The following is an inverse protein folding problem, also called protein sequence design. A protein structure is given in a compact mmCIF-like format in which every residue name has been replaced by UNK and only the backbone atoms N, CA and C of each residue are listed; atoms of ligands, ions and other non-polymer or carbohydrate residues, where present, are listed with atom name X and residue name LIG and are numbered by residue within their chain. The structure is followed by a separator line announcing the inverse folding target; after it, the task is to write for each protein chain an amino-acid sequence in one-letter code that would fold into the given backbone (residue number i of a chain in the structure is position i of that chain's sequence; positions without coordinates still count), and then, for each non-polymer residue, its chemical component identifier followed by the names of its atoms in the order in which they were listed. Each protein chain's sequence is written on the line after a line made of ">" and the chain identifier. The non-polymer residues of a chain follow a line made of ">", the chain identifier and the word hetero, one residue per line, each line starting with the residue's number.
data_IF_373301601427
#
_entry.id   IF_373301601427
#
_cell.length_a   1.000
_cell.length_b   1.000
_cell.length_c   1.000
_cell.angle_alpha   90.00
_cell.angle_beta   90.00
_cell.angle_gamma   90.00
#
_symmetry.space_group_name_H-M   'P 1'
#
loop_
_entity.id
_entity.type
_entity.pdbx_description
1 polymer ?
#
# COMPACT_ATOMS: atom_id res chain seq x y z
N UNK A 1 -20.41 3.38 -15.57
CA UNK A 1 -20.28 3.76 -14.34
C UNK A 1 -20.48 1.84 -14.00
N UNK A 2 -19.73 1.58 -13.14
CA UNK A 2 -19.99 0.44 -12.63
C UNK A 2 -20.28 0.87 -11.61
N UNK A 3 -21.74 -0.04 -11.16
CA UNK A 3 -22.16 0.53 -9.43
C UNK A 3 -22.06 -0.89 -8.81
N UNK A 4 -21.04 0.04 -7.45
CA UNK A 4 -20.47 -1.14 -6.57
C UNK A 4 -21.29 -0.60 -5.12
N UNK A 5 -20.78 -1.08 -4.05
CA UNK A 5 -20.62 -0.58 -2.76
C UNK A 5 -19.94 0.47 -2.75
N UNK A 6 -18.40 0.29 -3.29
CA UNK A 6 -17.34 1.36 -3.20
C UNK A 6 -17.66 2.67 -3.99
N UNK A 7 -18.08 2.12 -4.97
CA UNK A 7 -18.49 3.63 -5.70
C UNK A 7 -19.61 4.73 -5.32
N UNK A 8 -20.60 3.53 -4.23
CA UNK A 8 -21.50 4.73 -4.11
C UNK A 8 -20.99 5.13 -2.77
N UNK A 9 -20.11 4.52 -1.61
CA UNK A 9 -19.61 4.93 -0.63
C UNK A 9 -18.50 6.06 -0.66
N UNK A 10 -18.06 6.28 -2.21
CA UNK A 10 -17.16 7.25 -2.12
C UNK A 10 -17.43 8.00 -3.11
N UNK A 11 -18.27 7.90 -3.93
CA UNK A 11 -18.83 8.95 -4.82
C UNK A 11 -18.26 8.63 -6.34
N UNK A 12 -16.84 7.72 -6.31
CA UNK A 12 -16.66 7.66 -7.72
C UNK A 12 -17.02 6.74 -8.53
N UNK A 13 -16.65 6.72 -9.59
CA UNK A 13 -17.25 6.11 -11.07
C UNK A 13 -16.36 5.04 -11.21
N UNK A 14 -15.32 4.67 -11.30
CA UNK A 14 -14.83 3.05 -10.94
C UNK A 14 -13.98 2.54 -9.57
N UNK A 15 -14.41 1.35 -9.78
CA UNK A 15 -14.16 0.56 -8.27
C UNK A 15 -12.73 0.58 -7.77
N UNK A 16 -11.80 1.38 -8.33
CA UNK A 16 -10.26 1.44 -8.67
C UNK A 16 -9.85 2.11 -7.72
N UNK A 17 -8.69 1.72 -6.67
CA UNK A 17 -7.83 2.47 -5.54
C UNK A 17 -6.56 2.29 -6.10
N UNK A 18 -5.97 3.63 -6.42
CA UNK A 18 -4.38 3.42 -6.09
C UNK A 18 -3.52 3.37 -4.60
N UNK A 19 -3.37 2.37 -4.27
CA UNK A 19 -3.03 1.71 -2.86
C UNK A 19 -1.85 2.77 -2.58
N UNK A 20 -1.70 3.32 -1.45
CA UNK A 20 -0.85 4.06 -0.35
C UNK A 20 0.74 2.91 -0.80
N UNK A 21 1.21 3.81 -1.50
CA UNK A 21 3.05 3.44 -1.50
C UNK A 21 3.89 4.09 -1.03
N UNK A 22 4.94 3.89 -0.25
CA UNK A 22 5.85 4.89 0.54
C UNK A 22 6.30 5.45 -0.56
N UNK A 23 6.65 6.44 -0.44
CA UNK A 23 7.65 7.58 -1.49
C UNK A 23 7.27 8.08 -2.53
N UNK A 24 5.68 7.11 -3.02
CA UNK A 24 5.27 7.29 -4.27
C UNK A 24 3.72 7.70 -4.64
N UNK A 25 2.88 7.44 -3.45
CA UNK A 25 1.56 7.77 -2.89
C UNK A 25 1.71 9.32 -3.15
N UNK A 26 2.13 10.16 -4.05
CA UNK A 26 1.99 11.73 -3.75
C UNK A 26 1.01 12.52 -4.34
N UNK A 27 0.80 13.44 -4.26
CA UNK A 27 -0.55 13.87 -4.58
C UNK A 27 -0.85 14.05 -6.58
N UNK A 28 0.43 14.39 -6.94
CA UNK A 28 0.34 14.20 -8.36
C UNK A 28 -0.40 12.92 -8.97
N UNK A 29 -0.05 11.95 -8.36
CA UNK A 29 -0.22 10.67 -8.58
C UNK A 29 -1.94 10.33 -8.29
N UNK A 30 -2.40 10.68 -7.15
CA UNK A 30 -3.35 10.40 -6.65
C UNK A 30 -4.16 11.27 -7.05
N UNK A 31 -4.21 12.48 -7.91
CA UNK A 31 -5.16 13.24 -8.08
C UNK A 31 -5.08 13.04 -9.29
N UNK A 32 -4.24 12.48 -10.41
CA UNK A 32 -4.57 11.91 -11.81
C UNK A 32 -5.45 10.91 -11.67
N UNK A 33 -5.51 10.04 -10.72
CA UNK A 33 -5.96 9.08 -10.47
C UNK A 33 -8.04 9.38 -10.28
N UNK A 34 -7.93 10.18 -9.18
CA UNK A 34 -8.99 10.67 -9.02
C UNK A 34 -9.89 11.33 -9.94
N UNK A 35 -9.03 12.01 -10.71
CA UNK A 35 -9.65 13.49 -12.04
C UNK A 35 -10.01 11.94 -13.00
N UNK A 36 -9.40 10.85 -13.29
CA UNK A 36 -9.87 9.71 -14.35
C UNK A 36 -10.79 8.77 -13.51
N UNK A 37 -11.56 9.06 -12.35
CA UNK A 37 -12.91 9.03 -11.74
C UNK A 37 -12.64 7.29 -10.85
N UNK A 38 -11.21 6.86 -10.61
CA UNK A 38 -10.83 6.53 -9.62
C UNK A 38 -11.02 7.10 -8.14
N UNK A 39 -10.02 6.49 -7.36
CA UNK A 39 -9.72 7.09 -5.86
C UNK A 39 -8.39 6.84 -5.91
N UNK A 40 -7.37 7.99 -5.60
CA UNK A 40 -6.29 7.98 -5.27
C UNK A 40 -5.97 8.03 -4.02
N UNK A 41 -4.62 7.28 -3.27
CA UNK A 41 -4.27 7.29 -2.06
C UNK A 41 -2.64 8.10 -2.20
N UNK A 42 -2.93 9.19 -1.11
CA UNK A 42 -1.50 9.71 -0.79
C UNK A 42 -0.91 9.35 0.77
N UNK A 43 0.02 9.28 0.61
CA UNK A 43 0.90 8.35 2.20
C UNK A 43 1.81 9.41 3.18
N UNK A 44 1.01 9.22 4.31
CA UNK A 44 1.67 10.01 5.48
C UNK A 44 2.95 10.14 5.22
N UNK A 45 3.62 8.81 5.29
CA UNK A 45 5.08 8.60 5.68
C UNK A 45 6.07 9.06 4.65
N UNK A 46 5.50 10.13 3.22
CA UNK A 46 5.94 10.58 1.91
C UNK A 46 6.56 11.96 2.34
N UNK A 47 6.49 12.37 3.68
CA UNK A 47 6.42 13.65 4.48
C UNK A 47 7.18 13.44 5.64
N UNK A 48 8.10 14.26 5.75
CA UNK A 48 8.43 13.79 7.50
C UNK A 48 8.42 14.84 8.91
N UNK A 49 7.36 16.07 7.81
CA UNK A 49 6.61 16.88 9.42
C UNK A 49 5.42 16.64 8.71
N UNK A 50 4.69 17.18 10.18
CA UNK A 50 2.98 17.27 9.42
C UNK A 50 2.70 18.43 9.00
N UNK A 51 4.02 19.59 9.02
CA UNK A 51 3.68 20.48 8.07
C UNK A 51 3.81 19.94 6.92
N UNK A 52 4.59 19.36 6.50
CA UNK A 52 4.87 19.30 4.68
C UNK A 52 3.81 18.40 4.33
N UNK A 53 3.21 17.54 5.47
CA UNK A 53 2.22 16.80 5.04
C UNK A 53 1.33 17.62 4.63
N UNK A 54 0.70 18.73 5.41
CA UNK A 54 -0.34 19.65 5.70
C UNK A 54 -0.36 20.19 4.14
N UNK A 55 1.37 20.85 3.65
CA UNK A 55 1.03 21.63 2.24
C UNK A 55 0.97 20.38 1.15
N UNK A 56 1.34 19.37 1.30
CA UNK A 56 0.63 18.42 0.37
C UNK A 56 -0.79 18.00 0.07
N UNK A 57 -1.49 18.15 1.68
CA UNK A 57 -2.95 18.11 1.42
C UNK A 57 -3.58 19.50 0.48
N UNK A 58 -2.73 20.63 0.63
CA UNK A 58 -3.08 21.60 0.02
C UNK A 58 -2.76 21.33 -1.37
N UNK A 59 -1.67 20.63 -2.00
CA UNK A 59 -2.01 20.68 -3.15
C UNK A 59 -2.49 19.84 -4.21
N UNK A 60 -3.18 18.62 -2.46
CA UNK A 60 -3.79 17.44 -3.10
C UNK A 60 -5.14 18.05 -3.81
N UNK A 61 -5.65 19.36 -2.58
CA UNK A 61 -7.13 20.29 -3.14
C UNK A 61 -7.01 21.05 -3.68
N UNK A 62 -5.72 21.81 -4.37
CA UNK A 62 -5.57 22.05 -5.58
C UNK A 62 -5.86 21.87 -7.32
N UNK A 63 -5.00 19.97 -6.33
CA UNK A 63 -5.04 19.45 -7.99
C UNK A 63 -6.43 18.81 -8.34
N UNK A 64 -7.67 18.59 -7.32
CA UNK A 64 -8.49 18.08 -7.98
C UNK A 64 -9.79 18.66 -6.49
N UNK A 65 -10.78 18.28 -7.28
CA UNK A 65 -12.29 18.15 -5.94
C UNK A 65 -12.83 17.14 -5.75
N UNK A 66 -11.81 16.17 -6.51
CA UNK A 66 -12.91 14.32 -5.93
C UNK A 66 -12.37 13.91 -4.64
N UNK A 67 -12.85 13.30 -4.56
CA UNK A 67 -12.41 12.29 -3.29
C UNK A 67 -11.29 11.80 -2.93
N UNK A 68 -10.60 12.00 -2.14
CA UNK A 68 -9.22 10.77 -2.36
C UNK A 68 -8.85 10.29 -0.64
N UNK A 69 -7.93 9.47 -0.49
CA UNK A 69 -7.76 8.40 0.66
C UNK A 69 -6.12 9.00 0.79
N UNK A 70 -6.07 9.21 2.40
CA UNK A 70 -4.83 9.25 3.09
C UNK A 70 -4.14 7.87 3.56
N UNK A 71 -3.16 7.29 3.73
CA UNK A 71 -3.11 5.95 4.22
C UNK A 71 -1.60 6.65 5.64
N UNK A 72 -2.25 5.54 6.53
CA UNK A 72 -1.55 5.79 7.61
C UNK A 72 -0.74 4.41 8.26
N UNK A 73 0.24 4.16 7.85
CA UNK A 73 0.67 2.75 8.11
C UNK A 73 0.71 2.46 9.47
N UNK A 74 0.67 1.33 10.57
CA UNK A 74 0.41 1.13 11.29
C UNK A 74 1.84 0.21 11.40
N UNK A 75 2.75 0.01 10.89
CA UNK A 75 3.81 -1.02 10.90
C UNK A 75 4.96 -0.53 11.98
N UNK A 76 5.60 -1.68 12.37
CA UNK A 76 6.30 -1.00 13.69
C UNK A 76 7.71 -0.05 13.58
N UNK A 77 7.89 -0.83 12.27
CA UNK A 77 9.41 -0.01 11.27
C UNK A 77 8.66 1.37 10.37
N UNK A 78 7.38 1.91 10.66
CA UNK A 78 7.01 2.97 10.08
C UNK A 78 5.76 3.84 10.76
N UNK A 79 5.54 3.15 12.08
CA UNK A 79 4.03 3.58 12.43
C UNK A 79 5.02 5.14 12.81
N UNK A 80 3.97 6.17 13.07
CA UNK A 80 3.90 7.25 13.71
C UNK A 80 3.74 7.19 15.10
N UNK A 81 3.94 7.86 16.04
CA UNK A 81 3.50 7.71 17.80
C UNK A 81 2.23 8.14 17.87
N UNK A 82 1.42 7.30 18.44
CA UNK A 82 -0.44 7.95 18.51
C UNK A 82 -0.57 9.15 18.99
N UNK A 83 0.02 10.39 19.41
CA UNK A 83 -0.26 11.57 19.32
C UNK A 83 -0.21 12.35 17.78
N UNK A 84 1.09 11.97 17.43
CA UNK A 84 1.40 12.11 15.61
C UNK A 84 -0.14 11.74 14.70
N UNK A 85 -0.13 10.42 15.39
CA UNK A 85 -1.79 9.54 14.38
C UNK A 85 -2.86 10.10 14.58
N UNK A 86 -3.14 10.66 15.87
CA UNK A 86 -4.30 11.64 16.10
C UNK A 86 -4.34 12.81 15.60
N UNK A 87 -3.17 13.85 15.67
CA UNK A 87 -3.25 15.20 15.38
C UNK A 87 -3.13 14.61 13.55
N UNK A 88 -2.43 13.66 13.02
CA UNK A 88 -2.60 13.62 11.33
C UNK A 88 -4.36 13.34 10.96
N UNK A 89 -5.06 12.76 11.87
CA UNK A 89 -6.56 12.11 12.10
C UNK A 89 -7.47 13.91 11.40
N UNK A 90 -6.60 14.62 12.78
CA UNK A 90 -7.80 15.83 12.85
C UNK A 90 -7.10 16.92 11.28
N UNK A 91 -6.21 16.57 11.33
CA UNK A 91 -5.77 17.42 10.09
C UNK A 91 -6.69 17.13 8.87
N UNK A 92 -6.52 15.85 8.37
CA UNK A 92 -7.56 15.20 7.84
C UNK A 92 -8.33 15.84 7.45
N UNK A 93 -9.05 15.78 8.63
CA UNK A 93 -11.21 16.44 8.84
C UNK A 93 -10.70 17.59 8.05
N UNK A 94 -10.15 18.19 9.05
CA UNK A 94 -9.94 19.87 8.37
C UNK A 94 -9.49 19.95 6.97
N UNK A 95 -9.20 19.53 6.40
CA UNK A 95 -8.42 19.29 4.83
C UNK A 95 -9.43 18.53 3.76
N UNK A 96 -10.91 17.66 4.95
CA UNK A 96 -12.09 17.74 3.78
C UNK A 96 -11.17 16.02 3.20
N UNK A 97 -10.29 15.44 3.74
CA UNK A 97 -10.20 14.07 3.52
C UNK A 97 -11.43 12.96 3.30
N UNK A 98 -11.64 12.28 2.17
CA UNK A 98 -12.77 11.48 2.23
C UNK A 98 -12.79 10.46 3.12
N UNK A 99 -11.38 9.56 3.01
CA UNK A 99 -11.14 8.93 4.30
C UNK A 99 -9.84 8.21 4.27
N UNK A 100 -9.86 7.40 5.82
CA UNK A 100 -8.40 7.26 5.83
C UNK A 100 -8.26 5.78 6.00
N UNK A 101 -7.43 4.96 4.68
CA UNK A 101 -6.59 3.74 5.06
C UNK A 101 -5.65 3.33 6.40
N UNK A 102 -6.26 3.15 7.27
CA UNK A 102 -4.58 1.86 8.17
C UNK A 102 -4.23 1.23 7.71
N UNK A 103 -2.82 0.40 7.54
CA UNK A 103 -2.51 -1.07 7.28
C UNK A 103 -1.81 -1.40 8.23
N UNK A 104 -1.29 -2.49 8.20
CA UNK A 104 -0.81 -3.13 8.79
C UNK A 104 -1.43 -4.03 10.32
N UNK A 105 -0.88 -3.49 11.63
CA UNK A 105 -1.51 -3.87 12.67
C UNK A 105 -2.66 -2.68 12.97
N UNK A 106 -3.44 -3.67 14.20
CA UNK A 106 -4.99 -3.39 14.09
C UNK A 106 -5.21 -2.27 14.99
N UNK A 107 -6.17 -1.03 13.89
CA UNK A 107 -6.58 0.00 13.94
C UNK A 107 -7.52 1.04 14.71
N UNK A 108 -8.45 -0.48 15.71
CA UNK A 108 -9.34 0.22 16.76
C UNK A 108 -9.58 1.11 17.27
N UNK A 109 -7.81 1.64 17.79
CA UNK A 109 -7.96 2.69 18.75
C UNK A 109 -8.13 3.85 18.13
N UNK A 110 -7.86 4.02 17.31
CA UNK A 110 -7.98 5.40 16.10
C UNK A 110 -9.70 5.44 14.93
N UNK A 111 -9.95 4.26 15.34
CA UNK A 111 -11.45 4.50 14.30
C UNK A 111 -12.63 5.41 14.95
N UNK A 112 -12.29 5.96 16.13
CA UNK A 112 -13.23 6.31 17.05
C UNK A 112 -12.96 7.73 16.14
N UNK A 113 -11.85 8.17 16.29
CA UNK A 113 -11.45 9.63 15.97
C UNK A 113 -11.35 9.67 14.40
N UNK A 114 -11.07 9.02 13.42
CA UNK A 114 -11.28 8.99 12.58
C UNK A 114 -12.67 9.10 11.73
N UNK A 115 -13.66 8.44 12.39
CA UNK A 115 -15.33 8.60 12.21
C UNK A 115 -15.78 9.93 12.70
N UNK A 116 -15.35 10.23 14.47
CA UNK A 116 -15.27 11.95 14.66
C UNK A 116 -14.89 13.16 13.97
N UNK A 117 -13.84 12.98 12.80
CA UNK A 117 -13.51 14.12 12.09
C UNK A 117 -13.75 13.72 10.68
N UNK A 118 -14.96 12.92 10.68
CA UNK A 118 -16.24 12.92 9.09
C UNK A 118 -15.34 11.73 8.31
N UNK A 119 -14.72 11.12 8.33
CA UNK A 119 -14.07 10.61 7.25
C UNK A 119 -14.14 9.24 7.64
N UNK A 120 -14.20 8.22 6.18
CA UNK A 120 -14.04 6.90 6.01
C UNK A 120 -13.20 5.85 6.80
N UNK A 121 -13.37 4.89 7.30
CA UNK A 121 -12.08 4.21 7.45
C UNK A 121 -12.03 2.89 6.99
N UNK A 122 -10.88 2.95 5.99
CA UNK A 122 -10.45 1.19 5.40
C UNK A 122 -9.17 0.61 6.21
N UNK A 123 -9.39 -0.35 6.07
CA UNK A 123 -8.32 -1.31 6.44
C UNK A 123 -7.62 -2.17 5.62
N UNK A 124 -6.02 -2.49 5.41
CA UNK A 124 -5.40 -2.90 4.87
C UNK A 124 -4.80 -4.03 5.56
N UNK A 125 -5.77 -5.17 5.26
CA UNK A 125 -5.46 -6.58 5.80
C UNK A 125 -4.05 -7.11 4.87
N UNK A 126 -3.38 -8.00 5.29
CA UNK A 126 -2.10 -9.04 4.46
C UNK A 126 -2.77 -10.26 4.52
N UNK A 127 -4.08 -10.89 5.27
CA UNK A 127 -4.52 -11.83 5.02
C UNK A 127 -5.93 -12.24 5.45
N UNK A 128 -6.98 -13.50 5.39
CA UNK A 128 -8.06 -13.30 6.07
C UNK A 128 -8.40 -13.73 7.65
N UNK A 129 -7.35 -14.37 8.11
CA UNK A 129 -7.26 -14.22 9.39
C UNK A 129 -6.81 -12.91 10.32
N UNK A 130 -6.05 -12.18 10.10
CA UNK A 130 -5.70 -10.70 9.71
C UNK A 130 -7.09 -9.98 9.88
N UNK A 131 -8.56 -10.43 9.10
CA UNK A 131 -9.36 -9.51 9.06
C UNK A 131 -10.81 -9.87 9.87
N UNK A 132 -9.81 -11.41 10.54
CA UNK A 132 -11.02 -12.06 11.21
C UNK A 132 -10.69 -11.91 12.95
N UNK A 133 -9.35 -12.40 13.24
CA UNK A 133 -8.73 -12.53 14.45
C UNK A 133 -6.90 -12.47 13.98
N UNK A 134 -6.06 -12.30 14.58
CA UNK A 134 -4.66 -11.47 14.94
C UNK A 134 -3.93 -12.98 14.55
N UNK A 135 -4.78 -13.86 14.08
CA UNK A 135 -3.22 -15.20 13.58
C UNK A 135 -2.73 -15.85 12.53
N UNK A 136 -1.72 -15.41 12.35
CA UNK A 136 -0.68 -15.87 11.51
C UNK A 136 -0.53 -15.95 10.12
N UNK A 137 0.37 -15.03 9.23
CA UNK A 137 0.10 -14.93 7.46
C UNK A 137 0.44 -16.63 6.99
N UNK A 138 -0.76 -16.84 6.00
CA UNK A 138 -0.39 -17.78 5.38
C UNK A 138 -0.09 -17.31 3.91
N UNK A 139 0.33 -18.13 3.24
CA UNK A 139 0.30 -17.69 1.32
C UNK A 139 -0.55 -17.93 0.65
N UNK A 140 -1.74 -17.28 0.97
CA UNK A 140 -2.96 -17.42 -0.08
C UNK A 140 -2.96 -16.83 -0.67
N UNK A 141 -3.79 -16.86 -1.79
CA UNK A 141 -3.62 -15.87 -3.56
C UNK A 141 -4.92 -15.10 -3.19
N UNK A 142 -4.63 -14.02 -3.71
CA UNK A 142 -5.80 -13.12 -3.71
C UNK A 142 -7.07 -13.09 -4.11
N UNK A 143 -7.07 -14.12 -4.96
CA UNK A 143 -8.98 -14.31 -5.38
C UNK A 143 -9.52 -15.88 -3.87
N UNK A 144 -8.70 -16.28 -3.57
CA UNK A 144 -9.74 -17.20 -2.52
C UNK A 144 -9.78 -16.25 -1.27
N UNK A 145 -8.61 -15.11 -0.70
CA UNK A 145 -9.45 -14.26 0.38
C UNK A 145 -10.04 -13.36 -0.27
N UNK A 146 -10.46 -12.73 -1.73
CA UNK A 146 -11.16 -11.82 -2.04
C UNK A 146 -12.56 -12.64 -1.84
N UNK A 147 -12.74 -13.90 -2.64
CA UNK A 147 -13.77 -14.48 -2.58
C UNK A 147 -14.65 -15.42 -0.79
N UNK A 148 -13.64 -15.10 0.37
CA UNK A 148 -13.31 -15.75 1.28
C UNK A 148 -14.17 -14.57 2.17
N UNK A 149 -13.41 -13.27 2.01
CA UNK A 149 -13.53 -12.30 3.09
C UNK A 149 -15.09 -11.29 2.24
N UNK A 150 -15.51 -11.21 1.46
CA UNK A 150 -16.89 -11.14 0.34
C UNK A 150 -17.78 -11.95 0.78
N UNK A 151 -18.04 -13.41 1.24
CA UNK A 151 -18.56 -13.64 1.86
C UNK A 151 -19.18 -13.95 2.75
N UNK A 152 -18.19 -13.70 4.07
CA UNK A 152 -18.15 -13.63 5.98
C UNK A 152 -18.36 -12.79 5.90
N UNK A 153 -18.02 -11.40 5.25
CA UNK A 153 -18.24 -9.48 5.51
C UNK A 153 -19.02 -9.18 5.33
N UNK A 154 -20.03 -8.13 6.09
CA UNK A 154 -21.08 -7.32 6.04
C UNK A 154 -20.26 -6.35 5.21
N UNK A 155 -19.06 -5.75 5.00
CA UNK A 155 -18.71 -4.47 4.85
C UNK A 155 -18.09 -4.80 3.52
N UNK A 156 -17.85 -3.40 2.40
CA UNK A 156 -17.12 -3.54 1.48
C UNK A 156 -15.68 -4.34 1.15
N UNK A 157 -15.82 -5.19 0.60
CA UNK A 157 -14.06 -5.87 0.20
C UNK A 157 -13.64 -5.34 -1.18
N UNK A 158 -12.24 -4.83 -0.79
CA UNK A 158 -11.36 -4.27 -1.87
C UNK A 158 -10.47 -5.43 -1.95
N UNK A 159 -10.23 -5.99 -3.07
CA UNK A 159 -8.61 -6.88 -3.27
C UNK A 159 -7.99 -6.41 -4.03
N UNK A 160 -7.07 -6.51 -3.30
CA UNK A 160 -5.50 -6.38 -3.43
C UNK A 160 -4.40 -6.99 -3.72
N UNK A 161 -3.18 -6.82 -4.99
CA UNK A 161 -2.17 -7.81 -5.38
C UNK A 161 -2.48 -8.68 -6.36
N UNK A 162 -1.74 -8.31 -7.48
CA UNK A 162 -2.01 -9.30 -8.71
C UNK A 162 -2.93 -8.71 -9.50
N UNK A 163 -3.66 -7.69 -9.40
CA UNK A 163 -4.59 -7.50 -10.26
C UNK A 163 -3.84 -5.84 -11.03
N UNK A 164 -4.10 -6.24 -12.36
CA UNK A 164 -3.10 -4.84 -13.09
C UNK A 164 -3.99 -4.32 -14.39
N UNK A 165 -4.97 -4.92 -14.51
CA UNK A 165 -6.03 -4.92 -16.17
C UNK A 165 -7.63 -4.90 -15.47
N UNK A 166 -8.43 -4.72 -16.60
CA UNK A 166 -9.83 -4.69 -16.49
C UNK A 166 -9.93 -6.28 -16.49
N UNK A 167 -9.28 -7.25 -16.91
CA UNK A 167 -9.95 -8.95 -16.43
C UNK A 167 -9.65 -8.90 -15.11
N UNK A 168 -8.45 -8.49 -14.50
CA UNK A 168 -8.57 -8.61 -13.07
C UNK A 168 -9.47 -8.18 -12.43
N UNK A 169 -9.96 -6.52 -12.71
CA UNK A 169 -11.00 -6.17 -12.17
C UNK A 169 -12.40 -6.93 -12.17
N UNK A 170 -12.99 -7.34 -13.25
CA UNK A 170 -14.07 -7.88 -13.64
C UNK A 170 -13.79 -9.31 -12.46
N UNK A 171 -13.07 -10.54 -12.56
CA UNK A 171 -12.67 -11.33 -11.87
C UNK A 171 -12.96 -10.93 -10.24
N UNK A 172 -12.35 -10.17 -9.58
CA UNK A 172 -12.37 -9.97 -8.59
C UNK A 172 -13.79 -9.40 -8.39
N UNK A 173 -14.59 -8.17 -8.74
CA UNK A 173 -16.15 -8.30 -8.76
C UNK A 173 -16.83 -9.45 -9.27
N UNK A 174 -16.48 -10.30 -9.79
CA UNK A 174 -17.42 -11.41 -10.32
C UNK A 174 -17.07 -12.71 -8.33
N UNK A 175 -15.94 -12.35 -7.66
CA UNK A 175 -15.67 -13.27 -6.62
C UNK A 175 -15.93 -12.31 -5.54
N UNK A 176 -17.44 -10.80 -5.70
CA UNK A 176 -17.72 -10.57 -4.36
C UNK A 176 -17.04 -9.22 -4.32
N UNK A 177 -16.06 -9.00 -4.78
CA UNK A 177 -15.68 -7.73 -4.01
C UNK A 177 -16.17 -6.49 -4.54
N UNK A 178 -16.27 -5.21 -3.81
CA UNK A 178 -16.89 -4.08 -4.19
C UNK A 178 -15.50 -3.02 -4.83
N UNK A 179 -14.40 -3.52 -5.40
CA UNK A 179 -13.52 -2.61 -5.88
C UNK A 179 -11.83 -3.43 -5.73
N UNK A 180 -10.88 -3.02 -6.44
CA UNK A 180 -9.84 -3.65 -6.04
C UNK A 180 -8.35 -2.19 -5.83
N UNK A 181 -7.69 -2.58 -5.06
CA UNK A 181 -6.54 -1.72 -5.21
C UNK A 181 -5.19 -1.76 -5.87
N UNK A 182 -4.48 -1.27 -6.35
CA UNK A 182 -3.29 -1.54 -7.48
C UNK A 182 -2.44 -0.81 -7.23
N UNK A 183 -1.40 -1.40 -6.50
CA UNK A 183 0.17 -0.45 -6.59
C UNK A 183 0.53 -0.50 -7.73
N UNK A 184 1.77 -1.98 -8.14
CA UNK A 184 2.44 -2.02 -9.13
C UNK A 184 2.43 -1.36 -10.68
N UNK A 185 1.29 -1.79 -10.71
CA UNK A 185 0.00 -0.78 -12.58
C UNK A 185 0.30 0.54 -12.39
N UNK A 186 0.17 1.58 -10.97
CA UNK A 186 -0.05 2.76 -11.17
C UNK A 186 1.41 2.77 -10.75
N UNK A 187 2.93 2.40 -10.22
CA UNK A 187 4.50 2.79 -10.73
C UNK A 187 4.51 2.90 -11.63
N UNK A 188 3.69 2.47 -13.01
CA UNK A 188 4.18 2.62 -14.66
C UNK A 188 4.14 3.70 -15.38
N UNK A 189 3.22 4.58 -14.29
CA UNK A 189 2.39 5.88 -14.91
C UNK A 189 3.20 6.74 -15.21
N UNK A 190 2.97 7.85 -15.94
CA UNK A 190 3.96 9.10 -15.89
C UNK A 190 3.72 9.69 -14.73
N UNK A 191 2.39 9.98 -13.95
CA UNK A 191 2.31 10.79 -12.75
C UNK A 191 2.90 10.39 -11.50
N UNK A 192 3.27 8.81 -11.38
CA UNK A 192 4.20 8.41 -10.55
C UNK A 192 5.67 8.52 -10.05
N UNK A 193 6.06 9.36 -9.26
CA UNK A 193 7.20 10.13 -9.10
C UNK A 193 8.70 9.10 -9.10
N UNK A 194 8.76 7.82 -9.67
CA UNK A 194 9.31 6.85 -9.84
C UNK A 194 10.53 7.35 -10.90
N UNK A 195 12.16 7.38 -10.50
CA UNK A 195 12.93 7.21 -11.88
C UNK A 195 12.84 6.01 -13.56
N UNK A 196 12.89 6.56 -14.50
CA UNK A 196 12.58 5.52 -15.46
C UNK A 196 13.18 4.55 -15.39
N UNK A 197 14.59 4.50 -14.86
CA UNK A 197 15.00 3.05 -14.97
C UNK A 197 13.98 1.83 -14.09
N UNK A 198 13.61 2.67 -13.20
CA UNK A 198 12.46 1.65 -12.09
C UNK A 198 11.66 1.39 -13.04
N UNK A 199 10.82 2.15 -13.33
CA UNK A 199 9.29 2.15 -14.39
C UNK A 199 9.83 1.01 -15.39
N UNK A 200 11.10 1.54 -16.16
CA UNK A 200 11.31 0.45 -17.17
C UNK A 200 11.86 -1.11 -16.44
N UNK A 201 12.50 -1.23 -15.28
CA UNK A 201 12.86 -2.29 -14.99
C UNK A 201 11.30 -3.32 -14.53
N UNK A 202 10.07 -2.17 -13.65
CA UNK A 202 8.84 -3.19 -13.79
C UNK A 202 8.07 -3.51 -15.34
N UNK A 203 8.59 -2.70 -15.92
CA UNK A 203 7.99 -3.04 -17.27
C UNK A 203 8.36 -4.10 -17.89
N UNK A 204 9.68 -4.45 -17.79
CA UNK A 204 10.20 -5.22 -18.36
C UNK A 204 10.58 -7.04 -18.27
N UNK A 205 9.98 -6.55 -16.84
CA UNK A 205 10.02 -7.83 -16.10
C UNK A 205 8.64 -8.73 -15.69
N UNK A 206 8.83 -9.97 -15.02
CA UNK A 206 7.15 -10.66 -14.96
C UNK A 206 6.95 -10.93 -13.39
N UNK A 207 5.95 -11.55 -13.47
CA UNK A 207 5.67 -11.77 -12.39
C UNK A 207 6.60 -13.23 -11.51
N UNK A 208 7.54 -13.66 -12.34
CA UNK A 208 8.31 -14.47 -11.85
C UNK A 208 10.36 -13.56 -11.29
N UNK A 209 10.16 -12.28 -11.71
CA UNK A 209 10.90 -11.16 -11.27
C UNK A 209 10.65 -10.84 -9.72
N UNK A 210 9.77 -11.64 -8.82
CA UNK A 210 9.91 -10.81 -7.12
C UNK A 210 10.29 -12.07 -6.38
N UNK A 211 9.89 -11.52 -5.86
CA UNK A 211 10.70 -12.36 -4.44
C UNK A 211 9.89 -11.98 -3.01
N UNK A 212 9.78 -13.07 -1.65
CA UNK A 212 9.66 -12.55 -0.47
C UNK A 212 10.34 -12.50 0.19
N UNK A 213 10.21 -11.34 0.85
CA UNK A 213 10.98 -10.82 2.17
C UNK A 213 10.48 -10.74 3.01
N UNK A 214 11.15 -10.90 4.69
CA UNK A 214 10.95 -10.38 5.83
C UNK A 214 10.38 -11.63 6.62
N UNK A 215 10.62 -12.71 6.27
CA UNK A 215 9.91 -14.31 6.47
C UNK A 215 9.46 -14.39 7.94
N UNK A 216 11.15 -13.96 8.95
CA UNK A 216 10.67 -14.18 10.10
C UNK A 216 10.49 -13.11 10.64
N UNK A 217 10.31 -11.85 10.47
CA UNK A 217 9.49 -11.03 11.26
C UNK A 217 8.10 -11.08 11.38
N UNK A 218 7.75 -12.03 11.02
CA UNK A 218 6.34 -12.20 10.40
C UNK A 218 5.62 -10.58 9.75
N UNK A 219 6.40 -10.00 9.08
CA UNK A 219 6.34 -8.94 8.08
C UNK A 219 6.63 -9.08 6.85
N UNK A 220 5.88 -10.07 6.37
CA UNK A 220 6.50 -10.57 5.04
C UNK A 220 5.66 -9.97 3.61
N UNK A 221 6.88 -9.38 3.18
CA UNK A 221 6.12 -8.66 1.53
C UNK A 221 7.25 -9.05 0.51
N UNK A 222 6.07 -9.10 -0.52
CA UNK A 222 6.45 -9.04 -1.98
C UNK A 222 6.94 -7.64 -2.62
N UNK A 223 8.34 -8.09 -2.81
CA UNK A 223 9.45 -7.27 -3.32
C UNK A 223 9.90 -7.31 -5.04
N UNK A 224 10.56 -6.21 -5.86
CA UNK A 224 11.44 -7.12 -6.80
C UNK A 224 12.54 -7.35 -6.55
N UNK A 225 12.94 -8.82 -7.38
CA UNK A 225 13.99 -9.90 -7.75
C UNK A 225 15.40 -8.89 -8.06
N UNK A 226 15.81 -8.45 -6.85
CA UNK A 226 17.10 -7.35 -7.37
C UNK A 226 17.98 -7.66 -6.50
N UNK A 227 19.56 -7.23 -6.49
CA UNK A 227 20.51 -7.87 -5.81
C UNK A 227 20.01 -7.49 -4.15
N UNK A 228 19.51 -6.21 -3.69
CA UNK A 228 19.30 -6.09 -2.44
C UNK A 228 18.39 -6.83 -2.14
N UNK A 229 17.38 -7.48 -2.73
CA UNK A 229 16.31 -8.21 -2.11
C UNK A 229 16.90 -9.78 -1.77
N UNK A 230 17.70 -10.28 -3.03
CA UNK A 230 19.19 -11.29 -2.74
C UNK A 230 19.23 -11.53 -1.96
N UNK A 231 20.29 -9.76 -1.15
CA UNK A 231 21.29 -10.25 -0.31
C UNK A 231 20.42 -10.25 1.50
N UNK A 232 18.78 -9.39 1.13
CA UNK A 232 18.50 -9.98 1.95
C UNK A 232 17.99 -11.13 2.48
N UNK A 233 17.67 -11.66 1.43
CA UNK A 233 17.15 -13.04 1.69
C UNK A 233 18.30 -13.82 2.61
N UNK A 234 19.08 -13.92 1.39
CA UNK A 234 21.04 -14.59 2.14
C UNK A 234 20.88 -14.38 3.27
N UNK A 235 20.78 -12.88 4.17
CA UNK A 235 21.11 -12.54 5.40
C UNK A 235 19.78 -13.47 6.10
N UNK A 236 18.87 -13.51 5.79
CA UNK A 236 17.58 -13.82 6.50
C UNK A 236 17.80 -15.41 6.73
N UNK A 237 18.30 -15.84 5.48
CA UNK A 237 18.54 -17.75 5.72
C UNK A 237 19.55 -17.82 6.29
N UNK A 238 20.55 -17.43 6.45
CA UNK A 238 21.95 -17.78 6.90
C UNK A 238 21.54 -17.21 8.18
N UNK A 239 21.14 -16.20 8.74
CA UNK A 239 20.46 -16.51 10.49
C UNK A 239 19.97 -16.87 10.91
N UNK A 240 18.19 -17.74 10.16
CA UNK A 240 18.32 -19.00 10.58
C UNK A 240 18.80 -20.23 10.34
N UNK A 241 19.65 -20.73 9.76
CA UNK A 241 20.50 -21.66 10.11
C UNK A 241 21.65 -21.47 11.30
N UNK A 242 21.60 -20.02 11.51
CA UNK A 242 22.54 -19.94 12.57
C UNK A 242 21.94 -20.24 13.95
N UNK A 243 20.25 -20.30 14.15
CA UNK A 243 19.76 -19.61 14.56
C UNK A 243 19.71 -18.30 15.77
N UNK A 244 19.66 -17.43 14.60
CA UNK A 244 20.19 -16.26 15.17
C UNK A 244 18.05 -15.76 15.64
N UNK A 245 17.95 -14.93 16.12
CA UNK A 245 16.75 -13.95 16.66
C UNK A 245 16.17 -13.35 15.92
N UNK A 246 15.19 -13.34 15.59
CA UNK A 246 14.16 -12.18 14.44
C UNK A 246 14.44 -10.41 14.06
N UNK A 247 14.69 -10.15 15.80
CA UNK A 247 15.47 -9.10 15.68
C UNK A 247 16.82 -8.72 14.91
N UNK A 248 17.89 -9.43 15.40
CA UNK A 248 19.22 -9.53 15.19
C UNK A 248 19.05 -9.90 13.81
N UNK A 249 18.59 -10.69 12.74
CA UNK A 249 18.40 -11.09 11.40
C UNK A 249 18.32 -9.42 10.42
N UNK A 250 16.94 -8.80 11.50
CA UNK A 250 16.37 -7.76 10.77
C UNK A 250 17.14 -6.54 10.99
N UNK A 251 18.47 -6.25 11.84
CA UNK A 251 19.51 -5.90 12.00
C UNK A 251 20.24 -5.72 10.74
N UNK A 252 20.33 -7.12 10.66
CA UNK A 252 21.68 -7.46 9.60
C UNK A 252 21.17 -7.00 8.33
N UNK A 253 19.72 -6.73 8.00
CA UNK A 253 19.39 -6.32 7.21
C UNK A 253 19.20 -5.21 6.52
N UNK A 254 18.76 -4.16 7.58
CA UNK A 254 18.68 -2.98 7.92
C UNK A 254 19.51 -2.39 6.61
N UNK A 255 21.04 -2.34 6.33
CA UNK A 255 21.49 -1.88 4.97
C UNK A 255 21.04 -1.46 4.19
N UNK A 256 19.86 -2.39 3.49
CA UNK A 256 19.21 -2.97 1.91
C UNK A 256 17.92 -2.82 2.55
N UNK A 257 17.36 -2.82 3.34
CA UNK A 257 16.01 -2.64 3.48
C UNK A 257 15.22 -1.24 4.04
N UNK A 258 16.14 -0.60 4.24
CA UNK A 258 15.41 0.62 4.77
C UNK A 258 14.41 1.71 3.95
N UNK A 259 13.21 1.85 4.31
CA UNK A 259 12.85 3.23 3.25
C UNK A 259 13.25 4.37 3.48
N UNK A 260 14.30 4.99 3.45
CA UNK A 260 15.16 5.97 3.12
C UNK A 260 16.21 5.32 2.24
N UNK A 261 16.39 4.25 1.84
CA UNK A 261 17.76 3.67 1.09
C UNK A 261 16.52 3.47 -0.06
N UNK A 262 15.54 3.07 -0.20
CA UNK A 262 14.24 2.72 -0.86
C UNK A 262 13.97 3.97 -1.79
N UNK A 263 13.79 5.58 -1.20
CA UNK A 263 14.04 6.74 -1.35
C UNK A 263 15.23 7.05 -2.34
N UNK A 264 16.01 7.07 -1.79
CA UNK A 264 17.32 7.60 -2.94
C UNK A 264 17.47 5.99 -4.05
N UNK A 265 17.29 5.17 -3.83
CA UNK A 265 16.83 4.32 -5.24
C UNK A 265 16.43 4.76 -5.67
N UNK A 266 15.04 5.42 -5.78
CA UNK A 266 14.09 5.71 -6.83
C UNK A 266 14.90 6.93 -7.01
N UNK A 267 15.16 7.99 -6.58
CA UNK A 267 15.72 9.19 -7.03
C UNK A 267 16.97 8.98 -7.91
N UNK A 268 17.93 8.45 -7.65
CA UNK A 268 18.89 8.11 -8.35
C UNK A 268 19.22 7.53 -9.52
N UNK A 269 17.73 5.98 -10.05
CA UNK A 269 17.42 5.56 -10.75
C UNK A 269 18.24 3.99 -10.19
N UNK A 270 19.06 3.97 -9.16
CA UNK A 270 19.82 2.60 -9.07
C UNK A 270 18.60 1.62 -8.34
N UNK A 271 18.23 0.41 -9.47
CA UNK A 271 17.07 -0.49 -9.47
C UNK A 271 17.76 -1.70 -8.00
N UNK A 272 18.91 -1.29 -8.22
CA UNK A 272 19.59 -2.89 -7.66
C UNK A 272 19.98 -2.44 -5.90
N UNK A 273 20.01 -0.98 -5.53
CA UNK A 273 20.64 -0.59 -4.09
C UNK A 273 19.51 -0.28 -3.42
N UNK A 274 18.44 -1.24 -3.05
CA UNK A 274 17.60 -0.92 -2.22
C UNK A 274 16.40 -1.94 -2.73
N UNK A 275 15.82 -2.62 -2.04
CA UNK A 275 14.44 -3.19 -1.89
C UNK A 275 13.47 -2.12 -2.67
N UNK A 276 12.13 -2.98 -3.14
CA UNK A 276 11.32 -1.91 -3.50
C UNK A 276 9.91 -3.15 -3.59
N UNK A 277 9.04 -2.52 -2.92
CA UNK A 277 7.37 -3.73 -3.87
C UNK A 277 7.11 -3.58 -4.46
N UNK A 278 7.11 -4.84 -5.23
CA UNK A 278 6.69 -5.26 -6.95
C UNK A 278 5.19 -6.62 -6.64
N UNK A 279 4.56 -6.40 -6.58
CA UNK A 279 3.32 -7.23 -7.01
C UNK A 279 3.62 -8.12 -8.05
N UNK A 280 2.67 -9.51 -8.37
CA UNK A 280 3.22 -10.51 -9.72
C UNK A 280 1.74 -10.13 -10.35
N UNK A 281 1.59 -8.94 -10.46
CA UNK A 281 0.88 -8.39 -11.64
C UNK A 281 1.95 -7.28 -12.74
N UNK A 282 3.09 -7.76 -12.61
CA UNK A 282 4.28 -7.33 -13.50
C UNK A 282 4.24 -8.42 -14.68
N UNK A 283 3.96 -7.81 -15.96
CA UNK A 283 4.21 -8.54 -17.30
C UNK A 283 2.26 -8.35 -17.50
N UNK A 284 1.74 -8.22 -17.08
CA UNK A 284 -0.08 -7.79 -17.30
C UNK A 284 -0.55 -6.02 -18.12
#
# INVERSE_FOLDING_TARGET
>A
MINTKLTRLLGIEYPIVQSGMQWLAVPQLAAAVCNAGGIGTINVTCWPTLDEFADALDEMNSLTSKPYIVNISLAPTQRLDDEEIRKTIRLCGEKHVAAIETSAEDPREFIADIKSAGMRHFHKCPNYKVSMSMERKGLVGTFVIARRCAADMNIPVIAAGGIADGHGLAAALALGASGVAMGTRFVCTDECPISDNHRSWVIDHTEKDTVLCQKTIGSMMRVSKNNASLLANEIEDRGILTGKGAMDILKEQMPVITGQKTRKSFIDGNVDSAIFCAGMGMGL
#
